data_IF_562442340227
#
_entry.id   IF_562442340227
#
_cell.length_a   1.000
_cell.length_b   1.000
_cell.length_c   1.000
_cell.angle_alpha   90.00
_cell.angle_beta   90.00
_cell.angle_gamma   90.00
#
_symmetry.space_group_name_H-M   'P 1'
#
loop_
_entity.id
_entity.type
_entity.pdbx_description
1 polymer ?
#
# COMPACT_ATOMS: atom_id res chain seq x y z
N UNK A 1 -7.52 44.96 -4.12
CA UNK A 1 -6.95 45.24 -2.71
C UNK A 1 -6.54 46.87 -2.71
N UNK A 2 -7.47 47.69 -2.28
CA UNK A 2 -6.86 48.84 -2.54
C UNK A 2 -6.29 49.41 -1.12
N UNK A 3 -4.84 49.93 -1.04
CA UNK A 3 -3.84 49.77 0.22
C UNK A 3 -3.82 51.41 0.77
N UNK A 4 -5.00 52.20 1.04
CA UNK A 4 -5.10 53.22 2.31
C UNK A 4 -4.07 53.20 3.05
N UNK A 5 -2.78 54.31 2.60
CA UNK A 5 -1.99 54.79 3.67
C UNK A 5 -1.68 54.34 4.65
N UNK A 6 -1.91 52.97 4.87
CA UNK A 6 -1.01 52.10 5.78
C UNK A 6 0.04 51.79 5.79
N UNK A 7 1.71 52.02 6.14
CA UNK A 7 2.98 51.73 6.15
C UNK A 7 2.80 50.40 6.89
N UNK A 8 2.32 49.78 7.96
CA UNK A 8 3.37 48.45 8.66
C UNK A 8 1.65 47.86 8.71
N UNK A 9 1.56 46.12 8.12
CA UNK A 9 0.57 45.38 8.13
C UNK A 9 0.93 44.35 9.02
N UNK A 10 0.56 43.92 10.08
CA UNK A 10 0.55 42.79 11.39
C UNK A 10 -0.17 41.71 10.25
N UNK A 11 0.39 40.64 9.75
CA UNK A 11 0.46 39.32 9.23
C UNK A 11 0.60 38.10 10.69
N UNK A 12 -0.38 37.72 10.88
CA UNK A 12 -0.60 36.69 11.65
C UNK A 12 -0.91 35.52 10.87
N UNK A 13 0.43 34.95 10.57
CA UNK A 13 0.14 33.49 10.46
C UNK A 13 -0.29 32.72 11.18
N UNK A 14 -1.49 31.93 11.25
CA UNK A 14 -1.78 30.99 12.02
C UNK A 14 -1.08 29.69 11.26
N UNK A 15 -0.64 28.80 12.20
CA UNK A 15 -0.08 27.16 11.57
C UNK A 15 -1.41 26.86 11.10
N UNK A 16 -2.01 26.36 9.72
CA UNK A 16 -2.70 25.01 9.51
C UNK A 16 -1.98 23.98 9.70
N UNK A 17 -2.39 23.34 11.36
CA UNK A 17 -1.93 22.30 11.51
C UNK A 17 -3.02 21.13 11.35
N UNK A 18 -3.32 21.17 10.07
CA UNK A 18 -4.33 20.00 9.48
C UNK A 18 -3.43 18.92 9.19
N UNK A 19 -3.15 18.11 10.78
CA UNK A 19 -2.31 16.88 10.54
C UNK A 19 -3.07 16.15 9.96
N UNK A 20 -2.54 15.89 8.80
CA UNK A 20 -3.49 14.49 8.24
C UNK A 20 -3.18 13.09 9.15
N UNK A 21 -4.26 12.75 9.68
CA UNK A 21 -4.32 11.45 10.20
C UNK A 21 -4.14 10.19 9.52
N UNK A 22 -2.70 10.04 8.90
CA UNK A 22 -2.47 8.58 8.47
C UNK A 22 -3.02 7.21 8.88
N UNK A 23 -4.20 6.98 8.75
CA UNK A 23 -5.03 5.59 9.27
C UNK A 23 -4.15 4.37 8.71
N UNK A 24 -4.04 3.61 8.96
CA UNK A 24 -3.43 2.21 8.79
C UNK A 24 -4.24 0.91 9.19
N UNK A 25 -4.69 -0.10 8.37
CA UNK A 25 -4.76 -1.05 8.89
C UNK A 25 -4.19 -1.97 9.45
N UNK A 26 -4.37 -2.62 10.67
CA UNK A 26 -3.71 -3.53 11.86
C UNK A 26 -4.21 -4.15 12.30
N UNK A 27 -4.68 -5.63 11.45
CA UNK A 27 -5.10 -6.89 12.18
C UNK A 27 -6.40 -6.89 11.66
N UNK A 28 -7.29 -6.76 12.93
CA UNK A 28 -9.00 -6.51 12.78
C UNK A 28 -9.50 -5.17 13.11
N UNK A 29 -8.58 -3.99 13.29
CA UNK A 29 -9.24 -2.57 13.36
C UNK A 29 -7.92 -2.08 12.42
N UNK A 30 -8.29 -0.94 12.61
CA UNK A 30 -7.72 0.63 11.62
C UNK A 30 -7.19 1.02 13.23
N UNK A 31 -6.15 1.62 13.02
CA UNK A 31 -5.24 2.68 14.00
C UNK A 31 -4.67 3.55 13.28
N UNK A 32 -4.44 4.48 13.86
CA UNK A 32 -3.41 5.43 13.62
C UNK A 32 -2.35 5.61 13.64
N UNK A 33 -1.16 5.67 12.38
CA UNK A 33 0.18 5.13 11.94
C UNK A 33 0.86 6.12 13.17
N UNK A 34 0.65 7.02 14.18
CA UNK A 34 1.30 7.59 15.21
C UNK A 34 1.51 6.74 16.54
N UNK A 35 0.24 5.75 16.61
CA UNK A 35 -0.09 5.06 17.89
C UNK A 35 1.12 3.88 17.32
N UNK A 36 0.88 3.27 16.27
CA UNK A 36 2.03 2.35 15.95
C UNK A 36 3.26 2.23 16.46
N UNK A 37 3.21 1.07 17.45
CA UNK A 37 5.07 0.92 17.99
C UNK A 37 5.58 0.13 16.81
N UNK A 38 5.29 -0.75 16.19
CA UNK A 38 5.80 -1.54 15.35
C UNK A 38 6.37 -0.79 14.20
N UNK A 39 6.96 -1.73 13.24
CA UNK A 39 7.73 -1.31 12.19
C UNK A 39 6.86 -1.92 10.90
N UNK A 40 5.77 -0.69 10.47
CA UNK A 40 4.67 -0.56 9.64
C UNK A 40 5.14 -0.06 8.44
N UNK A 41 4.72 -0.27 7.23
CA UNK A 41 4.49 0.45 5.46
C UNK A 41 3.40 0.32 5.37
N UNK A 42 2.62 1.42 4.82
CA UNK A 42 1.95 1.07 4.29
C UNK A 42 2.21 2.37 3.04
N UNK A 43 1.02 1.78 1.82
CA UNK A 43 0.79 2.47 0.24
C UNK A 43 -0.72 2.71 0.11
N UNK A 44 -1.21 4.10 -0.34
CA UNK A 44 -2.76 4.17 -0.25
C UNK A 44 -2.79 4.21 -1.90
N UNK A 45 -3.89 3.88 -1.93
CA UNK A 45 -4.78 3.75 -3.82
C UNK A 45 -3.63 5.16 -4.63
N UNK A 46 -3.69 5.77 -4.32
CA UNK A 46 -3.25 7.16 -5.54
C UNK A 46 -1.79 7.03 -5.79
N UNK A 47 -0.82 6.48 -4.65
CA UNK A 47 0.88 6.17 -5.04
C UNK A 47 0.52 4.65 -5.71
N UNK A 48 -0.60 4.00 -5.96
CA UNK A 48 -0.71 2.41 -7.21
C UNK A 48 -1.06 2.68 -8.11
N UNK A 49 -2.06 3.99 -8.16
CA UNK A 49 -2.76 4.21 -9.59
C UNK A 49 -1.46 5.19 -9.93
N UNK A 50 -0.78 5.35 -9.78
CA UNK A 50 -0.19 6.32 -10.27
C UNK A 50 1.36 5.65 -11.41
N UNK A 51 1.00 4.34 -11.17
CA UNK A 51 1.99 3.63 -11.74
C UNK A 51 1.55 2.30 -12.55
N UNK A 52 1.27 2.42 -13.83
CA UNK A 52 0.90 1.72 -14.74
C UNK A 52 1.40 0.25 -14.73
N UNK A 53 1.45 -0.87 -14.04
CA UNK A 53 1.69 -2.14 -13.17
C UNK A 53 0.87 -3.07 -13.35
N UNK A 54 0.75 -4.38 -14.03
CA UNK A 54 0.12 -5.45 -14.19
C UNK A 54 -0.10 -6.43 -13.28
N UNK A 55 0.57 -6.20 -11.85
CA UNK A 55 0.46 -6.95 -10.82
C UNK A 55 0.57 -6.03 -9.63
N UNK A 56 0.35 -6.77 -8.79
CA UNK A 56 0.28 -5.71 -7.28
C UNK A 56 1.79 -6.14 -6.59
N UNK A 57 2.88 -7.30 -6.71
CA UNK A 57 3.77 -7.56 -6.52
C UNK A 57 4.83 -6.30 -7.54
N UNK A 58 4.60 -6.08 -8.56
CA UNK A 58 5.17 -5.04 -9.15
C UNK A 58 4.65 -3.69 -8.55
N UNK A 59 3.54 -3.38 -8.16
CA UNK A 59 3.43 -2.25 -7.73
C UNK A 59 4.04 -1.84 -6.45
N UNK A 60 4.58 -3.14 -5.80
CA UNK A 60 5.30 -2.97 -4.07
C UNK A 60 6.74 -2.65 -4.81
N UNK A 61 7.31 -3.16 -5.63
CA UNK A 61 8.77 -2.58 -5.73
C UNK A 61 9.21 -1.75 -6.03
N UNK A 62 10.23 -1.31 -5.50
CA UNK A 62 10.55 0.15 -5.16
C UNK A 62 9.90 1.16 -3.99
N UNK A 63 8.74 1.10 -3.56
CA UNK A 63 7.99 1.91 -2.99
C UNK A 63 8.17 1.62 -1.63
N UNK A 64 8.15 0.45 -1.09
CA UNK A 64 8.12 -0.06 0.69
C UNK A 64 9.41 -0.12 0.73
N UNK A 65 9.93 0.29 2.05
CA UNK A 65 11.77 0.07 2.76
C UNK A 65 11.10 -1.04 3.34
N UNK A 66 12.48 -1.76 2.71
CA UNK A 66 12.42 -3.17 3.66
C UNK A 66 11.50 -4.66 3.19
N UNK A 67 10.96 -3.80 1.79
CA UNK A 67 10.36 -4.98 1.00
C UNK A 67 10.86 -5.29 -0.23
N UNK A 68 11.32 -6.72 -0.88
CA UNK A 68 11.89 -6.74 -2.03
C UNK A 68 10.94 -7.61 -3.02
N UNK A 69 10.72 -6.60 -3.94
CA UNK A 69 9.66 -8.16 -5.05
C UNK A 69 11.12 -7.90 -6.34
N UNK A 70 11.02 -9.86 -6.60
CA UNK A 70 11.91 -10.42 -7.58
C UNK A 70 10.96 -10.64 -8.49
N UNK A 71 11.18 -10.42 -9.74
CA UNK A 71 10.59 -10.61 -10.72
C UNK A 71 11.40 -11.72 -11.08
N UNK A 72 10.98 -12.97 -11.26
CA UNK A 72 11.89 -14.23 -12.11
C UNK A 72 11.47 -14.41 -13.61
N UNK A 73 10.44 -13.72 -14.10
CA UNK A 73 9.90 -13.76 -15.61
C UNK A 73 9.48 -12.60 -16.12
N UNK A 74 10.24 -12.15 -17.25
CA UNK A 74 9.95 -11.18 -17.84
C UNK A 74 8.62 -11.60 -19.05
N UNK A 75 8.60 -12.95 -19.21
CA UNK A 75 7.31 -13.20 -20.10
C UNK A 75 5.78 -12.76 -19.96
N UNK A 76 5.15 -11.95 -21.03
CA UNK A 76 3.70 -11.48 -20.73
C UNK A 76 2.63 -12.66 -20.48
N UNK A 77 1.70 -12.64 -18.91
CA UNK A 77 1.18 -12.81 -18.39
C UNK A 77 1.94 -13.69 -17.31
N UNK A 78 3.54 -14.24 -16.99
CA UNK A 78 3.95 -14.45 -16.05
C UNK A 78 4.57 -13.74 -14.90
N UNK A 79 3.93 -12.08 -14.68
CA UNK A 79 4.27 -11.32 -13.98
C UNK A 79 4.33 -11.69 -12.25
N UNK A 80 4.74 -12.77 -11.87
CA UNK A 80 3.96 -13.09 -10.65
C UNK A 80 5.56 -12.86 -10.06
N UNK A 81 5.55 -11.62 -8.90
CA UNK A 81 6.89 -11.51 -8.41
C UNK A 81 7.40 -12.39 -7.32
N UNK A 82 7.79 -12.64 -6.72
CA UNK A 82 8.37 -13.12 -5.08
C UNK A 82 8.41 -11.78 -4.33
N UNK A 83 7.96 -12.03 -3.08
CA UNK A 83 8.19 -10.69 -2.14
C UNK A 83 8.71 -10.99 -1.22
N UNK A 84 9.58 -10.72 -0.43
CA UNK A 84 10.31 -10.63 0.84
C UNK A 84 10.13 -9.80 1.53
N UNK A 85 9.85 -9.96 2.85
CA UNK A 85 9.62 -8.71 3.74
C UNK A 85 11.09 -8.39 4.78
N UNK A 86 11.80 -8.20 5.09
CA UNK A 86 13.16 -7.55 5.55
C UNK A 86 14.38 -8.80 5.19
N UNK A 87 14.26 -9.65 3.77
CA UNK A 87 14.66 -10.43 3.24
C UNK A 87 14.53 -12.03 3.76
N UNK A 88 15.35 -12.85 3.42
CA UNK A 88 15.36 -14.35 3.84
C UNK A 88 15.77 -14.57 4.50
N UNK A 89 14.73 -15.03 5.92
CA UNK A 89 15.11 -15.40 7.44
C UNK A 89 15.78 -17.00 6.91
N UNK A 90 15.42 -17.69 5.96
CA UNK A 90 15.56 -19.21 6.20
C UNK A 90 15.93 -19.44 4.68
N UNK A 91 16.76 -20.84 4.73
CA UNK A 91 17.11 -21.22 3.22
C UNK A 91 15.44 -21.70 2.59
N UNK A 92 14.44 -22.27 3.40
CA UNK A 92 13.22 -22.78 3.51
C UNK A 92 11.85 -21.12 3.20
N UNK A 93 12.62 -20.17 3.51
CA UNK A 93 12.03 -19.02 3.61
C UNK A 93 10.59 -19.02 2.66
N UNK A 94 9.46 -19.44 3.35
CA UNK A 94 7.98 -19.11 2.85
C UNK A 94 8.01 -17.70 2.65
N UNK A 95 6.88 -17.16 1.85
CA UNK A 95 6.44 -16.11 1.61
C UNK A 95 5.52 -15.61 2.30
N UNK A 96 5.56 -14.44 2.47
CA UNK A 96 5.11 -13.57 3.80
C UNK A 96 3.37 -13.77 3.10
N UNK A 97 2.71 -14.20 4.77
CA UNK A 97 1.32 -13.88 4.64
C UNK A 97 0.76 -12.99 4.11
N UNK A 98 -0.11 -13.42 2.98
CA UNK A 98 -1.24 -12.09 2.42
C UNK A 98 -2.59 -12.23 2.78
N UNK A 99 -3.04 -11.34 3.46
CA UNK A 99 -4.37 -11.26 3.99
C UNK A 99 -5.14 -10.01 2.83
N UNK A 100 -6.46 -10.19 2.50
CA UNK A 100 -7.61 -9.84 1.70
C UNK A 100 -8.20 -9.67 2.26
N UNK A 101 -8.71 -8.65 2.69
CA UNK A 101 -10.09 -7.83 3.35
C UNK A 101 -10.28 -8.88 4.66
N UNK A 102 -9.34 -9.09 5.41
CA UNK A 102 -8.97 -9.97 6.76
C UNK A 102 -8.85 -11.77 6.22
N UNK A 103 -8.94 -11.75 5.25
CA UNK A 103 -9.26 -13.10 5.08
C UNK A 103 -7.86 -13.79 4.24
N UNK A 104 -7.36 -14.84 4.56
CA UNK A 104 -5.68 -15.55 3.78
C UNK A 104 -6.13 -15.31 2.38
N UNK A 105 -5.26 -15.18 1.36
CA UNK A 105 -5.32 -14.84 -0.02
C UNK A 105 -4.34 -14.92 -0.87
N UNK A 106 -4.14 -13.91 -1.75
CA UNK A 106 -3.32 -14.25 -2.84
C UNK A 106 -3.44 -13.06 -3.44
N UNK A 107 -2.07 -12.30 -4.00
CA UNK A 107 -1.69 -11.03 -4.63
C UNK A 107 -2.20 -11.24 -5.60
N UNK A 108 -1.90 -12.21 -6.51
CA UNK A 108 -2.20 -12.60 -8.09
C UNK A 108 -3.79 -12.45 -8.17
N UNK A 109 -4.52 -12.75 -7.63
CA UNK A 109 -5.99 -12.76 -7.90
C UNK A 109 -6.59 -11.20 -8.09
N UNK A 110 -5.68 -10.10 -7.23
CA UNK A 110 -6.43 -9.11 -6.93
C UNK A 110 -5.83 -7.52 -8.23
N UNK A 111 -6.70 -7.15 -8.92
CA UNK A 111 -6.23 -6.14 -9.78
C UNK A 111 -5.85 -4.81 -8.88
N UNK A 112 -4.47 -3.99 -9.58
CA UNK A 112 -3.87 -2.90 -8.32
C UNK A 112 -5.12 -2.38 -8.23
N UNK A 113 -5.82 -2.07 -9.50
CA UNK A 113 -6.92 -0.70 -9.27
C UNK A 113 -7.83 -0.84 -8.28
N UNK A 114 -8.03 -1.83 -7.76
CA UNK A 114 -9.16 -2.15 -6.75
C UNK A 114 -8.54 -2.27 -5.24
N UNK A 115 -7.48 -1.73 -5.39
CA UNK A 115 -6.82 -1.83 -3.74
C UNK A 115 -6.85 -0.35 -3.24
N UNK A 116 -7.39 0.09 -2.20
CA UNK A 116 -7.71 0.86 -1.32
C UNK A 116 -6.58 1.58 -0.52
N UNK A 117 -5.52 0.37 -0.10
CA UNK A 117 -4.95 0.56 0.68
C UNK A 117 -3.81 -1.02 0.86
N UNK A 118 -2.36 -0.95 0.89
CA UNK A 118 -1.78 -1.87 1.25
C UNK A 118 -0.83 -1.96 2.32
N UNK A 119 -0.76 -2.83 3.46
CA UNK A 119 -0.09 -2.26 4.72
C UNK A 119 0.81 -3.70 5.12
N UNK A 120 2.18 -3.33 4.80
CA UNK A 120 3.09 -4.47 5.53
C UNK A 120 3.54 -4.62 6.71
N UNK A 121 3.64 -5.01 7.20
CA UNK A 121 3.58 -5.56 8.63
C UNK A 121 5.25 -6.29 8.75
N UNK A 122 6.00 -5.59 9.02
CA UNK A 122 7.35 -6.49 9.05
C UNK A 122 7.78 -6.55 10.46
N UNK A 123 7.26 -6.55 11.45
CA UNK A 123 7.84 -7.27 12.62
C UNK A 123 7.00 -8.30 13.31
N UNK A 124 7.65 -9.06 14.24
CA UNK A 124 6.73 -10.28 14.73
C UNK A 124 5.85 -9.47 15.92
N UNK A 125 5.52 -8.59 16.33
CA UNK A 125 4.89 -8.00 17.23
C UNK A 125 3.37 -7.52 16.75
N UNK A 126 3.61 -6.91 15.56
CA UNK A 126 2.13 -6.42 14.51
C UNK A 126 1.92 -7.77 13.72
N UNK A 127 2.76 -8.58 13.87
CA UNK A 127 2.25 -10.01 12.88
C UNK A 127 1.58 -10.68 13.83
N UNK A 128 2.00 -10.90 14.86
CA UNK A 128 1.82 -11.71 16.15
C UNK A 128 0.35 -12.25 16.30
N UNK A 129 -1.01 -11.44 16.07
CA UNK A 129 -2.13 -11.91 15.92
C UNK A 129 -2.38 -12.99 14.86
N UNK A 130 -1.39 -13.00 13.80
CA UNK A 130 -1.48 -14.09 12.44
C UNK A 130 -1.36 -15.52 12.47
N UNK A 131 -0.14 -15.20 13.88
CA UNK A 131 0.23 -16.64 14.74
C UNK A 131 1.32 -16.94 13.57
N UNK A 132 1.67 -18.10 13.46
CA UNK A 132 3.19 -18.74 12.98
C UNK A 132 3.50 -18.59 11.72
N UNK A 133 2.39 -18.71 10.68
CA UNK A 133 2.20 -17.78 9.17
C UNK A 133 2.61 -17.20 9.17
N UNK A 134 2.66 -16.33 9.83
CA UNK A 134 3.10 -14.38 10.03
C UNK A 134 4.49 -14.19 10.44
N UNK A 135 5.76 -15.19 10.39
CA UNK A 135 6.97 -15.17 11.11
C UNK A 135 7.60 -14.61 9.91
N UNK A 136 7.34 -14.65 8.46
CA UNK A 136 8.32 -13.91 7.17
C UNK A 136 7.30 -12.53 7.07
N UNK A 137 6.52 -11.92 7.71
CA UNK A 137 5.21 -10.41 7.25
C UNK A 137 4.60 -10.93 7.11
N UNK A 138 3.62 -9.95 7.21
CA UNK A 138 2.03 -9.87 6.84
C UNK A 138 1.97 -8.59 5.78
N UNK A 139 1.50 -8.79 4.57
CA UNK A 139 0.88 -8.34 3.60
C UNK A 139 -0.95 -7.93 3.63
N UNK A 140 -1.45 -7.09 4.60
CA UNK A 140 -2.74 -6.77 4.59
C UNK A 140 -3.16 -5.87 3.42
N UNK A 141 -3.69 -6.77 2.29
CA UNK A 141 -4.81 -5.91 1.36
C UNK A 141 -6.16 -5.32 1.47
N UNK A 142 -6.50 -4.36 1.75
CA UNK A 142 -7.73 -3.78 1.50
C UNK A 142 -8.03 -3.04 0.61
N UNK A 143 -9.14 -3.67 -0.21
CA UNK A 143 -9.97 -3.71 -1.23
C UNK A 143 -10.87 -1.96 -1.18
N UNK A 144 -11.27 -1.80 -2.57
CA UNK A 144 -12.06 -0.40 -2.58
C UNK A 144 -13.21 -1.13 -2.35
N UNK A 145 -14.37 -0.24 -1.07
CA UNK A 145 -15.82 -0.92 -0.67
C UNK A 145 -16.48 0.57 -1.51
N UNK A 146 -17.60 0.50 -1.90
CA UNK A 146 -19.56 1.13 -2.29
C UNK A 146 -19.43 1.88 -1.05
N UNK A 147 -19.60 3.02 -0.97
CA UNK A 147 -19.90 3.71 0.02
C UNK A 147 -21.72 3.90 -0.15
N UNK A 148 -22.60 3.26 1.04
CA UNK A 148 -23.58 3.66 0.86
C UNK A 148 -24.37 4.97 0.54
N UNK A 149 -24.91 5.89 -0.37
CA UNK A 149 -25.35 7.14 -1.00
C UNK A 149 -24.98 7.59 -1.45
N UNK A 150 -23.37 6.96 -2.17
CA UNK A 150 -22.81 7.75 -3.42
C UNK A 150 -23.36 7.30 -4.79
N UNK A 151 -23.54 8.41 -5.71
CA UNK A 151 -23.69 8.34 -7.17
C UNK A 151 -22.54 7.53 -7.94
N UNK A 152 -23.42 6.55 -8.71
CA UNK A 152 -22.62 5.80 -9.79
C UNK A 152 -21.70 6.59 -10.41
N UNK A 153 -20.34 6.29 -9.71
CA UNK A 153 -19.38 6.62 -10.44
C UNK A 153 -18.58 5.30 -11.72
N UNK A 154 -18.54 5.80 -12.91
CA UNK A 154 -17.65 5.33 -14.03
C UNK A 154 -16.68 5.66 -14.12
N UNK A 155 -15.84 4.52 -14.25
CA UNK A 155 -14.02 4.86 -14.56
C UNK A 155 -13.70 4.13 -15.55
N UNK A 156 -13.24 4.67 -16.91
CA UNK A 156 -12.61 3.31 -17.57
C UNK A 156 -11.42 3.97 -17.57
N UNK A 157 -10.79 2.84 -17.41
CA UNK A 157 -8.68 3.58 -17.85
C UNK A 157 -8.62 2.34 -18.72
N UNK A 158 -7.47 2.53 -19.99
CA UNK A 158 -7.38 1.60 -20.42
C UNK A 158 -5.19 1.75 -21.12
N UNK A 159 -4.54 0.70 -20.78
CA UNK A 159 -3.15 0.80 -21.31
C UNK A 159 -2.93 -0.24 -22.49
N UNK A 160 -1.84 0.20 -22.90
CA UNK A 160 -1.61 -0.70 -24.19
C UNK A 160 0.24 -1.02 -24.00
N UNK A 161 0.54 -2.46 -23.46
CA UNK A 161 2.27 -2.19 -23.21
C UNK A 161 2.41 -3.11 -24.17
N UNK A 162 4.07 -3.24 -25.19
CA UNK A 162 4.32 -3.81 -25.91
C UNK A 162 5.84 -4.60 -25.17
N UNK A 163 5.73 -5.85 -24.98
CA UNK A 163 7.07 -5.97 -24.24
C UNK A 163 7.95 -7.33 -25.62
N UNK A 164 8.52 -6.80 -25.75
CA UNK A 164 9.37 -7.71 -26.50
C UNK A 164 10.99 -8.20 -25.77
N UNK A 165 11.12 -9.80 -25.96
CA UNK A 165 12.18 -10.58 -25.05
C UNK A 165 13.38 -9.89 -26.12
N UNK A 166 14.21 -9.67 -25.12
CA UNK A 166 15.66 -9.94 -25.30
C UNK A 166 16.19 -11.07 -24.96
#
# INVERSE_FOLDING_TARGET
>A
MQVKGQTSFSLTLSEDTETLDEVVVVGYGVQKKANLTGSVSSINAEALESRSVSSVSAAMAGTMPGVTAIQSSGAPGLQTGTITVRGKNSVNAANPLVIVDGVPGSMNTIDPQDIESLTVLKDAASAAIYGVQAANGVILITTKKGKKGQDAKVSYSGSVAWATPT
#
